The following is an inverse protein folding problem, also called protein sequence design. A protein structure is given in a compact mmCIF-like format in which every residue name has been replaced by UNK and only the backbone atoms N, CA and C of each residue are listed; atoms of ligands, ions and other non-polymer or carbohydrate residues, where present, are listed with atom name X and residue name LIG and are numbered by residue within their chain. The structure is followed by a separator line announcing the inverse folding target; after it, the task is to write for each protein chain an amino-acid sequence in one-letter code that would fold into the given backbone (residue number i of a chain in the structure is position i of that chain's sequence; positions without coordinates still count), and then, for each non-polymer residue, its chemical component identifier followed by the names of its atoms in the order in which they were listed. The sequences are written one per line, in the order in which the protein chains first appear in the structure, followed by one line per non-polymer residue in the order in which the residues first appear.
data_IF_058541414188
#
_entry.id   IF_058541414188
#
_cell.length_a   1.000
_cell.length_b   1.000
_cell.length_c   1.000
_cell.angle_alpha   90.00
_cell.angle_beta   90.00
_cell.angle_gamma   90.00
#
_symmetry.space_group_name_H-M   'P 1'
#
loop_
_entity.id
_entity.type
_entity.pdbx_description
1 polymer ?
#
# COMPACT_ATOMS: atom_id res chain seq x y z
N UNK A 1 -22.58 -6.94 29.22
CA UNK A 1 -23.65 -6.47 28.77
C UNK A 1 -23.93 -7.35 27.47
N UNK A 2 -25.04 -8.15 27.31
CA UNK A 2 -25.34 -8.84 26.18
C UNK A 2 -24.74 -7.64 24.51
N UNK A 3 -23.92 -8.35 23.53
CA UNK A 3 -23.76 -8.09 22.38
C UNK A 3 -25.15 -7.71 22.05
N UNK A 4 -25.10 -6.43 21.00
CA UNK A 4 -26.57 -5.75 20.54
C UNK A 4 -27.16 -6.87 19.67
N UNK A 5 -28.63 -6.92 19.28
CA UNK A 5 -28.83 -8.48 18.14
C UNK A 5 -27.97 -7.69 16.71
N UNK A 6 -28.04 -8.78 15.72
CA UNK A 6 -27.58 -8.75 14.41
C UNK A 6 -28.91 -7.75 14.00
N UNK A 7 -28.54 -6.82 12.85
CA UNK A 7 -29.04 -5.46 12.25
C UNK A 7 -30.45 -6.79 11.55
N UNK A 8 -31.71 -6.31 11.21
CA UNK A 8 -32.80 -7.10 11.11
C UNK A 8 -32.32 -7.58 9.01
N UNK A 9 -32.33 -8.64 8.46
CA UNK A 9 -31.77 -8.79 7.54
C UNK A 9 -32.23 -7.77 6.27
N UNK A 10 -33.52 -6.59 6.25
CA UNK A 10 -33.87 -5.73 5.27
C UNK A 10 -32.88 -4.58 5.24
N UNK A 11 -32.60 -4.41 6.70
CA UNK A 11 -31.53 -3.11 6.46
C UNK A 11 -30.15 -3.95 6.37
N UNK A 12 -29.91 -5.13 5.91
CA UNK A 12 -28.47 -5.73 5.40
C UNK A 12 -29.04 -5.40 3.90
N UNK A 13 -29.69 -5.48 3.97
CA UNK A 13 -30.34 -6.09 2.37
C UNK A 13 -29.93 -4.56 1.75
N UNK A 14 -30.50 -3.53 2.20
CA UNK A 14 -30.68 -2.21 1.64
C UNK A 14 -29.18 -1.40 1.43
N UNK A 15 -28.18 -1.87 2.77
CA UNK A 15 -27.09 -0.85 2.99
C UNK A 15 -26.40 -1.57 2.13
N UNK A 16 -26.21 -3.21 1.36
CA UNK A 16 -26.07 -3.80 0.25
C UNK A 16 -26.07 -3.32 -0.79
N UNK A 17 -27.54 -2.90 -1.34
CA UNK A 17 -28.01 -2.51 -2.74
C UNK A 17 -27.34 -0.80 -2.51
N UNK A 18 -27.14 -0.22 -1.43
CA UNK A 18 -26.29 1.41 -2.10
C UNK A 18 -24.85 1.28 -2.03
N UNK A 19 -24.29 0.48 -1.61
CA UNK A 19 -22.97 -0.40 -1.69
C UNK A 19 -22.90 -0.99 -2.89
N UNK A 20 -23.77 -1.91 -3.71
CA UNK A 20 -23.60 -1.98 -4.95
C UNK A 20 -24.01 -0.73 -6.00
N UNK A 21 -24.85 -0.07 -5.50
CA UNK A 21 -25.40 0.93 -6.38
C UNK A 21 -23.99 2.07 -6.49
N UNK A 22 -23.81 2.39 -5.37
CA UNK A 22 -22.01 2.97 -5.42
C UNK A 22 -20.56 2.32 -5.94
N UNK A 23 -20.59 1.06 -6.30
CA UNK A 23 -19.97 0.42 -6.52
C UNK A 23 -20.11 -0.15 -8.65
N UNK A 24 -21.44 0.27 -8.79
CA UNK A 24 -22.53 0.45 -9.94
C UNK A 24 -22.29 1.04 -10.83
N UNK A 25 -21.87 2.24 -10.13
CA UNK A 25 -22.47 3.43 -10.98
C UNK A 25 -21.26 4.42 -12.21
N UNK A 26 -20.18 3.04 -12.10
CA UNK A 26 -19.01 3.14 -12.58
C UNK A 26 -18.70 2.32 -14.07
N UNK A 27 -19.90 1.59 -14.35
CA UNK A 27 -19.82 0.82 -15.86
C UNK A 27 -19.58 2.11 -17.25
N UNK A 28 -18.07 2.26 -17.55
CA UNK A 28 -18.65 3.33 -18.85
C UNK A 28 -17.35 3.23 -19.70
N UNK A 29 -16.06 2.17 -19.57
CA UNK A 29 -15.13 2.32 -20.38
C UNK A 29 -14.58 0.71 -20.47
N UNK A 30 -15.14 -0.48 -20.39
CA UNK A 30 -14.47 -1.23 -21.26
C UNK A 30 -15.12 -1.75 -22.24
N UNK A 31 -15.15 -1.61 -23.69
CA UNK A 31 -15.44 -2.05 -25.03
C UNK A 31 -13.88 -1.58 -25.75
N UNK A 32 -12.70 -2.80 -25.82
CA UNK A 32 -12.34 -2.43 -27.88
C UNK A 32 -10.65 -2.63 -26.90
N UNK A 33 -10.55 -2.76 -26.11
CA UNK A 33 -8.91 -3.29 -25.48
C UNK A 33 -8.73 -4.86 -25.81
N UNK A 34 -7.45 -4.83 -26.54
CA UNK A 34 -7.14 -6.27 -26.38
C UNK A 34 -6.47 -6.60 -25.19
N UNK A 35 -5.80 -5.82 -24.47
CA UNK A 35 -5.24 -5.80 -23.09
C UNK A 35 -6.07 -6.70 -21.94
N UNK A 36 -4.96 -7.26 -20.92
CA UNK A 36 -6.29 -6.89 -19.83
C UNK A 36 -6.59 -5.68 -18.95
N UNK A 37 -7.55 -4.98 -18.45
CA UNK A 37 -8.14 -4.36 -18.00
C UNK A 37 -7.09 -3.37 -17.26
N UNK A 38 -6.14 -3.77 -16.25
CA UNK A 38 -4.83 -3.30 -15.79
C UNK A 38 -3.74 -2.66 -16.69
N UNK A 39 -3.79 -3.35 -17.53
CA UNK A 39 -2.42 -2.92 -18.94
C UNK A 39 -3.35 -1.54 -19.28
N UNK A 40 -4.50 -1.67 -19.77
CA UNK A 40 -5.11 -0.74 -20.26
C UNK A 40 -5.41 0.66 -19.20
N UNK A 41 -5.52 0.19 -18.09
CA UNK A 41 -5.47 1.39 -17.26
C UNK A 41 -4.35 2.41 -16.98
N UNK A 42 -3.03 1.05 -17.02
CA UNK A 42 -1.67 2.00 -17.04
C UNK A 42 -1.73 3.08 -18.39
N UNK A 43 -2.00 2.32 -19.49
CA UNK A 43 -1.99 3.09 -20.89
C UNK A 43 -2.57 4.39 -20.60
N UNK A 44 -3.93 4.49 -20.15
CA UNK A 44 -4.94 5.79 -20.07
C UNK A 44 -4.07 6.22 -18.83
N UNK A 45 -3.64 6.11 -17.88
CA UNK A 45 -2.83 7.24 -16.78
C UNK A 45 -3.69 7.05 -15.51
N UNK A 46 -4.88 6.21 -15.84
CA UNK A 46 -5.86 6.07 -14.93
C UNK A 46 -5.99 4.88 -14.02
N UNK A 47 -4.58 4.24 -14.16
CA UNK A 47 -3.77 2.57 -12.97
C UNK A 47 -3.73 3.50 -11.91
N UNK A 48 -4.38 2.65 -10.83
CA UNK A 48 -5.00 3.00 -8.68
C UNK A 48 -4.22 1.78 -8.50
N UNK A 49 -3.19 1.68 -7.56
CA UNK A 49 -2.32 0.43 -6.55
C UNK A 49 -2.73 1.11 -5.38
N UNK A 50 -3.23 0.55 -4.61
CA UNK A 50 -3.38 0.15 -3.34
C UNK A 50 -1.82 -0.65 -3.07
N UNK A 51 -1.37 0.45 -1.63
CA UNK A 51 -0.14 -0.27 -1.04
C UNK A 51 -0.71 -0.25 0.77
N UNK A 52 -0.94 -1.72 0.76
CA UNK A 52 -1.44 -2.04 1.92
C UNK A 52 0.13 -2.02 2.71
N UNK A 53 1.13 -2.10 2.53
CA UNK A 53 2.54 -1.99 3.50
C UNK A 53 3.42 -3.42 3.37
N UNK A 54 4.87 -3.20 3.24
CA UNK A 54 6.07 -4.16 2.19
C UNK A 54 6.21 -5.03 4.13
N UNK A 55 5.90 -4.02 4.94
CA UNK A 55 6.18 -4.79 6.49
C UNK A 55 4.25 -4.69 7.42
N UNK A 56 3.68 -4.40 6.42
CA UNK A 56 2.39 -4.70 7.38
C UNK A 56 1.99 -6.18 7.14
N UNK A 57 1.67 -6.42 8.31
CA UNK A 57 1.42 -8.37 8.05
C UNK A 57 -0.11 -8.47 8.78
N UNK A 58 -1.05 -7.57 9.59
CA UNK A 58 -2.18 -7.71 10.33
C UNK A 58 -3.03 -8.31 8.96
N UNK A 59 -3.41 -9.25 9.33
CA UNK A 59 -4.21 -10.05 8.09
C UNK A 59 -5.70 -9.50 8.18
N UNK A 60 -6.27 -9.47 9.03
CA UNK A 60 -7.79 -8.52 9.17
C UNK A 60 -7.63 -7.19 8.61
N UNK A 61 -6.95 -6.58 8.97
CA UNK A 61 -6.96 -4.91 8.70
C UNK A 61 -6.61 -4.90 6.78
N UNK A 62 -5.73 -5.97 6.51
CA UNK A 62 -5.44 -5.79 4.69
C UNK A 62 -6.35 -6.68 4.12
N UNK A 63 -7.34 -7.83 5.00
CA UNK A 63 -8.53 -8.08 4.60
C UNK A 63 -9.07 -6.57 3.86
N UNK A 64 -9.88 -6.37 5.17
CA UNK A 64 -10.83 -5.09 5.05
C UNK A 64 -10.54 -4.34 4.26
N UNK A 65 -9.35 -3.70 4.25
CA UNK A 65 -8.82 -2.71 3.19
C UNK A 65 -8.61 -3.17 1.69
N UNK A 66 -8.41 -4.67 1.44
CA UNK A 66 -8.47 -5.08 0.28
C UNK A 66 -10.19 -5.19 -0.60
N UNK A 67 -10.96 -5.80 0.59
CA UNK A 67 -12.34 -5.47 0.10
C UNK A 67 -12.82 -4.36 -0.71
N UNK A 68 -12.71 -3.30 0.57
CA UNK A 68 -12.77 -1.64 0.25
C UNK A 68 -12.50 -1.39 -0.89
N UNK A 69 -11.08 -1.41 -0.92
CA UNK A 69 -10.56 -0.73 -1.97
C UNK A 69 -11.05 -1.22 -3.15
N UNK A 70 -10.78 -2.79 -3.44
CA UNK A 70 -11.34 -3.43 -4.69
C UNK A 70 -12.97 -3.47 -5.00
N UNK A 71 -13.79 -2.67 -4.47
CA UNK A 71 -15.48 -2.29 -4.46
C UNK A 71 -14.69 -0.91 -4.79
N UNK A 72 -13.56 0.12 -4.41
CA UNK A 72 -13.79 1.62 -4.93
C UNK A 72 -13.03 1.40 -6.60
N UNK A 73 -12.79 -0.20 -6.88
CA UNK A 73 -12.15 -0.37 -8.09
C UNK A 73 -10.63 -0.11 -8.40
N UNK A 74 -9.77 -0.52 -7.77
CA UNK A 74 -8.08 -0.36 -7.54
C UNK A 74 -8.17 -1.60 -8.86
N UNK A 75 -6.86 -1.14 -9.13
CA UNK A 75 -6.22 -2.19 -10.21
C UNK A 75 -5.24 -3.19 -10.02
N UNK A 76 -4.53 -2.49 -8.48
CA UNK A 76 -3.55 -3.66 -7.85
C UNK A 76 -3.77 -3.44 -6.72
N UNK A 77 -3.35 -4.28 -5.72
CA UNK A 77 -3.06 -4.23 -4.13
C UNK A 77 -1.88 -5.23 -4.01
N UNK A 78 -1.08 -4.12 -3.46
CA UNK A 78 0.34 -4.25 -2.95
C UNK A 78 0.04 -4.86 -1.36
N UNK A 79 1.05 -5.70 -1.15
CA UNK A 79 0.99 -6.66 0.33
C UNK A 79 2.37 -6.92 0.66
N UNK A 80 2.71 -7.26 1.96
CA UNK A 80 3.91 -8.25 2.38
C UNK A 80 3.88 -9.33 1.92
N UNK A 81 5.22 -9.58 1.36
CA UNK A 81 5.15 -11.55 0.95
C UNK A 81 5.53 -11.85 1.76
N UNK A 82 4.35 -12.41 2.23
CA UNK A 82 3.97 -13.66 3.43
C UNK A 82 2.54 -14.09 3.23
N UNK A 83 2.47 -15.53 3.02
CA UNK A 83 1.51 -16.20 2.61
C UNK A 83 0.34 -15.88 2.95
N UNK A 84 0.17 -15.47 4.41
CA UNK A 84 -1.40 -15.00 4.68
C UNK A 84 -1.69 -14.06 4.72
N UNK A 85 -0.78 -12.57 4.46
CA UNK A 85 -1.24 -11.76 4.24
C UNK A 85 -1.72 -11.39 2.86
N UNK A 86 -1.27 -12.60 1.77
CA UNK A 86 -1.65 -12.63 0.47
C UNK A 86 -2.66 -13.53 0.74
N UNK A 87 -3.14 -14.43 1.64
CA UNK A 87 -4.40 -14.97 1.76
C UNK A 87 -5.56 -14.08 1.77
N UNK A 88 -5.40 -12.88 3.00
CA UNK A 88 -6.23 -11.96 3.27
C UNK A 88 -6.26 -11.07 2.35
N UNK A 89 -5.41 -10.82 1.50
CA UNK A 89 -6.17 -9.87 0.48
C UNK A 89 -6.65 -10.81 -0.63
N UNK A 90 -6.67 -11.64 -1.36
CA UNK A 90 -7.51 -12.64 -2.06
C UNK A 90 -8.97 -13.26 -0.89
N UNK A 91 -8.50 -13.26 -0.08
CA UNK A 91 -10.33 -13.62 0.81
C UNK A 91 -11.38 -11.80 0.98
N UNK A 92 -10.21 -11.09 0.60
CA UNK A 92 -11.27 -9.13 0.61
C UNK A 92 -11.48 -9.00 -0.95
N UNK A 93 -11.03 -9.26 -1.78
CA UNK A 93 -11.03 -9.34 -3.60
C UNK A 93 -12.37 -9.92 -3.76
N UNK A 94 -12.51 -11.61 -3.22
CA UNK A 94 -13.95 -12.47 -3.26
C UNK A 94 -14.79 -12.03 -2.64
N UNK A 95 -14.43 -11.68 -1.09
CA UNK A 95 -16.03 -11.09 -0.92
C UNK A 95 -16.18 -9.76 -1.62
N UNK A 96 -15.45 -8.83 -2.09
CA UNK A 96 -15.96 -7.68 -2.84
C UNK A 96 -16.51 -7.87 -4.24
N UNK A 97 -15.84 -9.47 -4.69
CA UNK A 97 -16.70 -9.89 -5.85
C UNK A 97 -18.15 -10.49 -5.00
N UNK A 98 -18.44 -11.22 -4.35
CA UNK A 98 -19.87 -11.79 -3.64
C UNK A 98 -20.40 -10.68 -3.40
N UNK A 99 -20.26 -9.34 -3.23
CA UNK A 99 -21.23 -8.32 -2.89
C UNK A 99 -21.30 -7.49 -4.17
N UNK A 100 -20.14 -7.36 -5.36
CA UNK A 100 -20.70 -6.88 -6.51
C UNK A 100 -20.03 -7.85 -7.62
N UNK A 101 -20.89 -8.77 -8.39
CA UNK A 101 -20.24 -9.82 -8.79
C UNK A 101 -19.76 -9.36 -10.79
N UNK A 102 -19.47 -7.80 -10.89
CA UNK A 102 -19.44 -7.06 -11.69
C UNK A 102 -17.87 -6.15 -11.11
N UNK A 103 -17.59 -6.39 -10.45
CA UNK A 103 -16.05 -5.72 -10.01
C UNK A 103 -15.10 -6.68 -10.71
N UNK A 104 -14.27 -5.45 -10.71
CA UNK A 104 -12.80 -5.87 -11.86
C UNK A 104 -12.28 -6.34 -10.58
N UNK A 105 -11.40 -7.65 -10.72
CA UNK A 105 -10.52 -8.10 -9.40
C UNK A 105 -8.95 -7.16 -9.58
N UNK A 106 -8.58 -6.56 -9.23
CA UNK A 106 -7.05 -6.49 -8.58
C UNK A 106 -5.75 -7.20 -9.19
N UNK A 107 -5.23 -7.04 -9.41
CA UNK A 107 -3.95 -7.46 -9.70
C UNK A 107 -3.05 -7.43 -7.87
N UNK A 108 -3.00 -8.93 -7.44
CA UNK A 108 -2.10 -9.07 -6.24
C UNK A 108 -0.66 -8.91 -6.47
N UNK A 109 -0.05 -7.99 -5.91
CA UNK A 109 1.11 -7.68 -5.74
C UNK A 109 2.12 -8.08 -4.18
N UNK A 110 2.91 -8.07 -4.70
CA UNK A 110 3.92 -8.65 -3.16
C UNK A 110 5.08 -7.93 -3.19
N UNK A 111 5.59 -7.66 -2.23
CA UNK A 111 6.75 -6.42 -2.03
C UNK A 111 8.65 -6.81 -1.56
N UNK A 112 9.02 -6.78 -1.96
CA UNK A 112 10.79 -7.65 -1.44
C UNK A 112 11.28 -6.47 -1.66
N UNK A 113 12.65 -6.31 -1.06
CA UNK A 113 13.44 -5.30 -0.99
C UNK A 113 15.05 -5.99 -1.23
N UNK A 114 15.45 -5.72 -1.95
CA UNK A 114 17.31 -5.79 -2.20
C UNK A 114 18.14 -5.66 -0.96
N UNK A 115 18.19 -5.09 -0.43
CA UNK A 115 18.89 -4.25 0.64
C UNK A 115 18.41 -4.01 2.09
N UNK A 116 19.14 -3.96 3.29
CA UNK A 116 18.43 -3.97 4.59
C UNK A 116 18.63 -3.08 4.83
N UNK A 117 19.10 -1.51 4.14
CA UNK A 117 18.71 -0.10 4.42
C UNK A 117 17.70 0.12 3.79
N UNK A 118 16.44 -0.17 3.26
CA UNK A 118 15.49 0.37 2.74
C UNK A 118 14.56 0.30 4.07
N UNK A 119 13.70 1.11 4.04
CA UNK A 119 13.22 1.57 5.54
C UNK A 119 11.70 1.21 5.29
N UNK A 120 11.15 0.72 4.11
CA UNK A 120 9.96 0.08 3.87
C UNK A 120 10.01 -1.40 4.94
N UNK A 121 11.40 -1.69 5.11
CA UNK A 121 11.41 -2.90 5.48
C UNK A 121 12.30 -3.09 6.53
N UNK A 122 11.39 -2.11 7.46
CA UNK A 122 11.37 -2.36 9.21
C UNK A 122 10.59 -2.46 10.22
N UNK A 123 10.70 -2.66 11.39
CA UNK A 123 9.97 -3.04 12.76
C UNK A 123 10.70 -1.87 13.58
N UNK A 124 9.78 -1.50 14.60
CA UNK A 124 9.65 -0.89 15.71
C UNK A 124 10.08 -2.03 16.54
N UNK A 125 11.19 -1.60 17.75
CA UNK A 125 11.41 -2.76 18.77
C UNK A 125 12.10 -1.81 19.91
N UNK A 126 11.29 -2.24 21.14
CA UNK A 126 11.59 -1.92 22.37
C UNK A 126 11.30 -3.33 23.39
N UNK A 127 12.59 -2.62 24.76
CA UNK A 127 11.41 -3.32 25.96
C UNK A 127 10.59 -2.38 26.71
N UNK A 128 9.59 -2.98 27.20
CA UNK A 128 8.88 -2.03 27.97
C UNK A 128 8.81 -1.94 29.38
N UNK A 129 9.89 -3.02 29.81
CA UNK A 129 10.45 -2.84 30.72
C UNK A 129 11.60 -1.99 31.30
N UNK A 130 12.66 -1.48 30.19
CA UNK A 130 13.22 0.20 29.92
C UNK A 130 12.37 0.95 30.37
N UNK A 131 11.46 1.09 29.81
CA UNK A 131 10.31 2.78 30.41
C UNK A 131 10.39 2.67 31.35
N UNK A 132 10.26 4.09 31.66
CA UNK A 132 10.06 4.58 33.04
C UNK A 132 8.62 4.16 33.45
N UNK A 133 8.11 4.17 34.90
CA UNK A 133 6.75 3.38 34.92
C UNK A 133 6.19 4.98 34.88
N UNK A 134 6.49 5.99 34.62
CA UNK A 134 5.69 7.17 34.69
C UNK A 134 5.89 7.93 33.39
N UNK A 135 6.15 7.80 32.54
CA UNK A 135 6.56 7.75 31.13
C UNK A 135 5.09 8.05 30.41
N UNK A 136 4.60 8.84 29.50
CA UNK A 136 3.58 9.35 29.25
C UNK A 136 3.61 8.68 27.71
N UNK A 137 4.17 7.89 27.77
CA UNK A 137 3.67 7.05 26.14
C UNK A 137 3.22 7.71 24.76
N UNK A 138 4.57 8.59 24.59
CA UNK A 138 4.56 9.19 23.31
C UNK A 138 4.28 8.33 22.07
N UNK A 139 5.44 7.65 22.20
CA UNK A 139 5.56 6.41 20.76
C UNK A 139 3.97 5.80 20.30
N UNK A 140 3.16 5.47 21.67
CA UNK A 140 1.52 5.03 21.34
C UNK A 140 0.93 5.78 20.96
N UNK A 141 0.36 7.10 21.49
CA UNK A 141 -0.12 8.43 20.51
C UNK A 141 0.29 8.37 18.90
N UNK A 142 1.46 8.59 18.97
CA UNK A 142 1.49 8.85 17.32
C UNK A 142 2.23 7.78 16.59
N UNK A 143 1.91 6.72 16.76
CA UNK A 143 1.71 5.84 15.68
C UNK A 143 0.52 5.05 15.32
N UNK A 144 1.02 5.77 13.76
CA UNK A 144 -0.81 5.51 13.02
C UNK A 144 -1.25 4.21 13.31
N UNK A 145 -0.39 2.98 13.10
CA UNK A 145 -1.21 1.90 12.86
C UNK A 145 -1.44 1.21 14.22
N UNK A 146 -1.60 2.04 15.54
CA UNK A 146 -2.27 1.58 16.63
C UNK A 146 -1.28 0.10 17.12
N UNK A 147 -0.23 0.04 16.35
CA UNK A 147 1.10 -0.93 16.46
C UNK A 147 1.83 -0.66 17.76
N UNK A 148 1.59 0.12 18.80
CA UNK A 148 2.29 -0.23 20.05
C UNK A 148 0.80 0.41 21.59
N UNK A 149 1.39 -0.87 22.63
CA UNK A 149 0.49 -0.88 23.54
C UNK A 149 1.31 -0.96 24.68
N UNK A 150 1.10 -0.43 25.34
CA UNK A 150 1.46 0.04 26.80
C UNK A 150 0.40 0.15 27.86
N UNK A 151 0.61 -1.31 28.73
CA UNK A 151 -0.29 -1.18 30.03
C UNK A 151 0.58 -1.07 31.46
N UNK A 152 -0.27 -0.64 32.31
CA UNK A 152 0.40 -0.24 33.72
C UNK A 152 0.24 -1.24 34.55
N UNK A 153 0.98 -2.42 34.88
CA UNK A 153 0.93 -3.29 35.62
C UNK A 153 1.55 -2.84 37.00
N UNK A 154 0.48 -3.18 37.95
CA UNK A 154 0.94 -2.93 39.37
C UNK A 154 1.64 -3.66 39.98
N UNK A 155 2.80 -3.44 40.74
CA UNK A 155 3.26 -5.02 41.20
C UNK A 155 2.89 -5.39 42.55
N UNK A 156 2.41 -6.62 42.89
CA UNK A 156 1.89 -6.88 43.56
C UNK A 156 2.70 -7.40 44.75
N UNK A 157 2.25 -6.57 45.94
CA UNK A 157 3.34 -6.86 47.47
C UNK A 157 3.93 -5.28 47.92
N UNK A 158 3.20 -4.04 47.21
CA UNK A 158 3.70 -2.84 47.57
C UNK A 158 2.21 -2.01 48.04
N UNK A 159 1.81 -1.96 49.28
CA UNK A 159 0.96 -1.25 49.68
C UNK A 159 1.12 0.07 49.90
N UNK A 160 1.31 1.05 48.42
CA UNK A 160 1.33 2.24 48.56
C UNK A 160 0.46 3.18 47.58
N UNK A 161 -0.57 3.47 48.27
CA UNK A 161 -2.00 4.18 47.37
C UNK A 161 -1.18 5.19 46.63
N UNK A 162 -0.48 5.62 46.50
CA UNK A 162 0.01 7.25 45.89
C UNK A 162 1.93 7.48 45.05
N UNK A 163 2.38 6.07 45.04
CA UNK A 163 3.72 6.61 44.28
C UNK A 163 3.22 5.91 42.90
N UNK A 164 3.08 6.99 41.53
CA UNK A 164 3.50 6.54 40.28
C UNK A 164 4.85 5.84 39.86
N UNK A 165 5.05 5.99 40.58
CA UNK A 165 6.45 4.50 40.20
C UNK A 165 6.81 3.36 40.52
N UNK A 166 5.50 3.08 41.14
CA UNK A 166 5.66 1.52 41.93
C UNK A 166 5.32 0.43 41.13
N UNK A 167 5.45 0.98 39.37
CA UNK A 167 4.42 -0.18 38.57
C UNK A 167 5.81 -0.47 37.45
N UNK A 168 5.28 -1.46 36.59
CA UNK A 168 6.12 -1.69 35.35
C UNK A 168 5.35 -1.57 34.19
N UNK A 169 5.57 -1.19 33.00
CA UNK A 169 5.07 -0.94 31.60
C UNK A 169 5.02 -2.49 30.95
N UNK A 170 4.20 -2.94 30.79
CA UNK A 170 4.32 -3.80 30.14
C UNK A 170 3.43 -3.54 28.34
N UNK A 171 3.33 -4.91 27.71
CA UNK A 171 3.34 -4.55 26.17
C UNK A 171 4.17 -4.00 25.26
N UNK A 172 4.17 -3.65 23.80
CA UNK A 172 5.12 -3.13 23.30
C UNK A 172 4.67 -2.29 22.04
N UNK A 173 5.45 -3.96 21.05
CA UNK A 173 5.25 -3.70 19.52
C UNK A 173 4.29 -4.79 19.37
N UNK A 174 3.14 -4.21 18.37
CA UNK A 174 2.72 -5.44 17.60
C UNK A 174 3.19 -5.36 16.35
N UNK A 175 3.65 -6.48 16.02
CA UNK A 175 4.72 -6.91 14.96
C UNK A 175 4.03 -7.04 13.68
N UNK A 176 2.75 -7.30 14.01
CA UNK A 176 2.47 -7.67 12.49
C UNK A 176 1.48 -5.55 12.11
N UNK A 177 1.52 -4.82 12.95
CA UNK A 177 0.93 -3.20 12.86
C UNK A 177 1.87 -3.00 12.29
N UNK A 178 2.92 -3.29 13.02
CA UNK A 178 4.28 -2.28 12.85
C UNK A 178 4.05 -2.09 10.87
N UNK A 179 4.23 -1.02 10.27
CA UNK A 179 4.59 -1.05 9.09
C UNK A 179 6.13 0.05 8.97
N UNK A 180 6.93 0.30 10.04
CA UNK A 180 8.32 0.85 10.41
C UNK A 180 7.88 2.25 10.02
N UNK A 181 6.97 2.79 10.37
CA UNK A 181 7.26 4.23 9.36
C UNK A 181 8.38 5.48 10.45
N UNK A 182 8.56 4.86 11.88
CA UNK A 182 9.68 5.46 12.52
C UNK A 182 9.41 6.82 13.08
N UNK A 183 7.77 6.76 13.14
CA UNK A 183 7.66 8.18 13.83
C UNK A 183 7.71 7.81 15.54
N UNK A 184 7.76 6.56 16.26
CA UNK A 184 8.01 6.23 17.28
C UNK A 184 9.31 7.02 17.94
N UNK A 185 10.44 6.61 17.32
CA UNK A 185 11.75 6.48 17.11
C UNK A 185 12.16 7.99 17.90
N UNK A 186 10.94 9.26 17.13
CA UNK A 186 11.78 10.91 17.53
C UNK A 186 11.10 11.31 18.74
N UNK A 187 10.38 10.47 18.88
CA UNK A 187 9.44 10.96 20.24
C UNK A 187 9.56 10.21 21.62
N UNK A 188 10.34 9.39 21.52
CA UNK A 188 10.60 8.85 22.80
C UNK A 188 11.98 9.71 23.34
N UNK A 189 11.46 9.65 24.53
CA UNK A 189 12.39 10.84 25.33
C UNK A 189 13.49 10.45 26.03
N UNK A 190 13.61 8.78 25.69
CA UNK A 190 14.08 8.30 26.58
C UNK A 190 15.23 7.48 25.75
N UNK A 191 15.23 7.60 24.42
CA UNK A 191 15.98 6.96 23.33
C UNK A 191 15.79 5.11 23.19
N UNK A 192 14.64 5.10 24.09
CA UNK A 192 14.35 3.20 24.09
C UNK A 192 13.97 2.47 23.10
N UNK A 193 13.46 2.66 21.96
CA UNK A 193 12.83 2.40 20.69
C UNK A 193 13.89 2.57 19.44
N UNK A 194 14.02 1.39 18.94
CA UNK A 194 14.92 0.81 17.70
C UNK A 194 14.24 0.71 16.44
N UNK A 195 15.12 0.56 15.41
CA UNK A 195 14.62 0.21 13.98
C UNK A 195 15.23 -0.98 13.34
N UNK A 196 14.54 -2.51 13.50
CA UNK A 196 15.20 -3.41 13.08
C UNK A 196 14.82 -3.68 11.39
N UNK A 197 16.23 -3.39 10.95
CA UNK A 197 15.70 -4.06 9.21
C UNK A 197 16.08 -5.41 9.50
N UNK A 198 15.23 -5.55 7.68
CA UNK A 198 15.32 -6.96 7.58
C UNK A 198 14.89 -6.76 5.81
N UNK A 199 15.68 -8.19 5.52
CA UNK A 199 15.56 -8.38 3.82
C UNK A 199 14.61 -9.45 3.89
N UNK A 200 13.56 -9.32 3.15
CA UNK A 200 13.03 -10.94 2.62
C UNK A 200 13.75 -12.23 2.30
N UNK A 201 13.33 -13.24 2.75
CA UNK A 201 13.72 -14.38 2.11
C UNK A 201 13.22 -14.51 0.71
N UNK A 202 14.52 -14.19 -0.09
CA UNK A 202 14.25 -14.83 -1.45
C UNK A 202 13.41 -16.64 -1.86
N UNK A 203 13.63 -17.53 -1.32
CA UNK A 203 13.09 -18.93 -1.24
C UNK A 203 11.92 -18.73 -1.01
N UNK A 204 11.20 -17.85 0.18
CA UNK A 204 10.19 -18.03 0.25
C UNK A 204 9.57 -17.50 -0.69
N UNK A 205 9.99 -16.24 -1.38
CA UNK A 205 9.50 -15.16 -2.22
C UNK A 205 9.16 -15.98 -3.32
N UNK A 206 10.28 -16.81 -4.24
CA UNK A 206 9.86 -17.74 -5.05
C UNK A 206 8.77 -18.47 -5.21
N UNK A 207 9.12 -19.07 -3.47
CA UNK A 207 7.52 -20.21 -3.54
C UNK A 207 5.58 -19.23 -3.30
N UNK A 208 5.80 -17.93 -3.14
CA UNK A 208 4.96 -17.07 -3.34
C UNK A 208 4.07 -16.90 -4.93
N UNK A 209 5.34 -16.79 -5.51
CA UNK A 209 5.75 -16.27 -6.93
C UNK A 209 4.62 -17.35 -7.93
N UNK A 210 5.01 -18.84 -7.39
CA UNK A 210 5.22 -19.92 -8.06
C UNK A 210 3.46 -20.04 -8.01
N UNK A 211 2.22 -19.33 -6.92
CA UNK A 211 1.17 -19.46 -6.48
C UNK A 211 0.08 -18.63 -8.03
N UNK A 212 -0.85 -19.36 -8.07
CA UNK A 212 -1.86 -18.58 -9.48
C UNK A 212 -2.39 -17.77 -8.81
N UNK A 213 -2.44 -17.06 -7.10
CA UNK A 213 -3.11 -15.91 -6.45
C UNK A 213 -2.44 -14.77 -6.34
N UNK A 214 -1.10 -14.62 -6.60
CA UNK A 214 0.28 -13.79 -7.24
C UNK A 214 0.20 -13.44 -8.39
N UNK A 215 0.32 -12.07 -8.59
CA UNK A 215 0.02 -11.26 -10.35
C UNK A 215 1.04 -10.67 -10.65
N UNK A 216 1.95 -10.08 -9.56
CA UNK A 216 2.91 -9.73 -9.36
C UNK A 216 3.91 -9.02 -8.17
N UNK A 217 5.46 -9.20 -8.65
CA UNK A 217 6.10 -8.42 -7.68
C UNK A 217 6.71 -7.17 -7.79
N UNK A 218 6.53 -6.34 -6.37
CA UNK A 218 7.50 -4.74 -6.42
C UNK A 218 8.99 -5.18 -5.74
N UNK A 219 9.99 -4.97 -6.25
CA UNK A 219 11.24 -5.29 -5.74
C UNK A 219 11.45 -3.86 -5.25
N UNK A 220 11.82 -3.40 -4.39
CA UNK A 220 12.51 -1.96 -3.48
C UNK A 220 14.32 -2.06 -3.62
N UNK A 221 14.22 -1.15 -4.49
CA UNK A 221 15.74 -0.43 -4.75
C UNK A 221 16.38 0.61 -3.48
N UNK A 222 17.62 1.10 -3.39
CA UNK A 222 17.92 2.02 -2.74
C UNK A 222 18.68 2.95 -3.31
N UNK A 223 18.47 2.61 -5.11
CA UNK A 223 19.51 3.46 -5.74
C UNK A 223 20.86 3.65 -5.95
N UNK A 224 21.42 2.57 -4.78
CA UNK A 224 22.86 2.75 -4.83
C UNK A 224 23.55 1.47 -5.52
N UNK A 225 23.15 1.05 -6.57
CA UNK A 225 24.40 0.26 -6.90
C UNK A 225 22.84 -0.64 -6.94
N UNK A 226 23.51 -1.86 -8.01
CA UNK A 226 22.69 -2.82 -9.08
C UNK A 226 23.14 -4.20 -8.10
N UNK A 227 24.48 -4.60 -7.06
CA UNK A 227 24.80 -5.48 -6.85
C UNK A 227 23.48 -6.50 -6.15
N UNK A 228 23.05 -6.07 -5.32
CA UNK A 228 22.23 -6.29 -4.33
C UNK A 228 20.82 -6.98 -4.88
N UNK A 229 20.24 -6.22 -5.88
CA UNK A 229 19.56 -6.04 -7.53
C UNK A 229 19.61 -7.17 -8.29
N UNK A 230 20.42 -7.77 -8.76
CA UNK A 230 21.16 -8.66 -9.22
C UNK A 230 21.64 -10.15 -8.50
N UNK A 231 21.62 -9.91 -7.07
CA UNK A 231 21.84 -10.91 -6.59
C UNK A 231 20.28 -11.37 -6.46
N UNK A 232 19.28 -11.03 -5.60
CA UNK A 232 17.97 -11.20 -5.25
C UNK A 232 16.93 -11.28 -6.29
N UNK A 233 17.77 -11.24 -7.64
CA UNK A 233 17.27 -11.34 -9.02
C UNK A 233 17.12 -12.55 -9.41
N UNK A 234 18.65 -13.14 -9.22
CA UNK A 234 19.22 -14.34 -9.46
C UNK A 234 18.51 -15.58 -8.50
N UNK A 235 18.15 -14.90 -7.34
CA UNK A 235 17.78 -15.86 -6.25
C UNK A 235 16.37 -16.67 -6.25
N UNK A 236 15.40 -15.09 -7.24
CA UNK A 236 14.19 -15.19 -7.73
C UNK A 236 13.88 -16.57 -8.77
N UNK A 237 14.98 -16.29 -9.59
CA UNK A 237 15.17 -17.23 -10.92
C UNK A 237 14.18 -17.71 -11.89
N UNK A 238 13.63 -18.72 -12.63
CA UNK A 238 12.21 -19.06 -13.09
C UNK A 238 11.16 -18.60 -12.68
N UNK A 239 11.46 -18.92 -11.57
CA UNK A 239 9.96 -18.24 -10.44
C UNK A 239 9.29 -16.61 -10.81
N UNK A 240 10.22 -16.01 -11.44
CA UNK A 240 9.92 -14.36 -12.17
C UNK A 240 9.15 -14.71 -13.09
N UNK A 241 9.01 -15.54 -13.92
CA UNK A 241 8.36 -15.71 -14.81
C UNK A 241 6.68 -16.02 -15.08
N UNK A 242 6.22 -16.37 -13.18
CA UNK A 242 4.98 -16.54 -13.31
C UNK A 242 4.19 -15.31 -13.16
N UNK A 243 5.06 -14.30 -12.86
CA UNK A 243 4.14 -12.99 -12.88
C UNK A 243 3.87 -12.04 -14.13
N UNK A 244 2.61 -11.48 -14.07
CA UNK A 244 2.11 -10.64 -15.23
C UNK A 244 2.91 -9.23 -15.25
N UNK A 245 3.06 -8.71 -13.97
CA UNK A 245 4.03 -7.18 -14.28
C UNK A 245 5.17 -7.28 -12.97
N UNK A 246 6.25 -6.72 -13.34
CA UNK A 246 7.27 -6.56 -12.31
C UNK A 246 7.32 -4.85 -12.06
N UNK A 247 7.33 -4.25 -11.14
CA UNK A 247 7.46 -3.56 -10.69
C UNK A 247 9.19 -3.35 -9.56
N UNK A 248 9.53 -1.88 -10.07
CA UNK A 248 10.99 -1.88 -9.58
C UNK A 248 10.36 -0.27 -8.85
N UNK A 249 11.06 -0.45 -7.35
CA UNK A 249 10.77 0.75 -6.66
C UNK A 249 11.97 1.93 -6.46
N UNK A 250 11.76 3.14 -6.91
CA UNK A 250 13.22 4.16 -7.45
C UNK A 250 12.99 5.17 -6.38
N UNK A 251 13.97 5.37 -5.55
CA UNK A 251 14.30 6.61 -5.00
C UNK A 251 14.89 7.74 -6.26
N UNK A 252 14.51 8.92 -5.97
CA UNK A 252 15.12 9.76 -6.83
C UNK A 252 17.00 10.26 -6.25
N UNK A 253 17.18 9.52 -7.35
CA UNK A 253 18.83 9.73 -7.23
C UNK A 253 19.27 10.78 -7.73
N UNK A 254 18.56 11.62 -8.58
CA UNK A 254 18.86 13.06 -9.18
C UNK A 254 19.13 12.28 -10.86
N UNK A 255 19.89 13.04 -11.48
CA UNK A 255 20.72 12.57 -12.62
C UNK A 255 21.30 11.45 -12.84
N UNK A 256 21.73 11.02 -11.93
CA UNK A 256 21.98 8.88 -12.64
C UNK A 256 20.57 7.91 -12.22
N UNK A 257 19.34 8.76 -11.74
CA UNK A 257 18.24 7.72 -11.74
C UNK A 257 18.23 7.03 -13.71
N UNK A 258 18.27 7.51 -14.65
CA UNK A 258 17.92 6.92 -15.56
C UNK A 258 19.39 6.28 -16.05
N UNK A 259 20.30 6.23 -15.63
CA UNK A 259 22.02 4.90 -15.89
C UNK A 259 20.85 4.03 -14.44
N UNK A 260 20.98 4.38 -13.61
CA UNK A 260 20.28 3.13 -12.05
C UNK A 260 19.49 1.91 -12.97
N UNK A 261 18.36 2.90 -13.59
CA UNK A 261 17.09 2.40 -13.92
C UNK A 261 17.73 1.31 -15.76
N UNK A 262 18.52 1.73 -16.36
CA UNK A 262 19.23 1.46 -17.50
C UNK A 262 19.98 0.04 -17.06
N UNK A 263 20.44 -0.17 -16.20
CA UNK A 263 21.47 -1.18 -15.17
C UNK A 263 20.72 -1.97 -14.95
N UNK A 264 19.93 -1.95 -14.04
CA UNK A 264 18.42 -3.19 -13.81
C UNK A 264 17.72 -3.33 -15.10
N UNK A 265 17.46 -2.80 -15.84
CA UNK A 265 16.59 -3.17 -17.59
C UNK A 265 17.39 -3.91 -17.79
N UNK A 266 18.50 -3.97 -17.97
CA UNK A 266 19.75 -4.64 -18.97
C UNK A 266 19.76 -6.34 -17.61
N UNK A 267 19.76 -5.90 -16.72
CA UNK A 267 19.47 -7.81 -15.52
C UNK A 267 18.09 -8.11 -16.44
N UNK A 268 17.21 -7.61 -15.84
CA UNK A 268 15.96 -7.74 -16.04
C UNK A 268 15.59 -8.38 -17.53
N UNK A 269 15.74 -7.41 -18.77
CA UNK A 269 15.18 -7.84 -20.20
C UNK A 269 15.55 -9.55 -20.64
N UNK A 270 16.38 -10.20 -20.37
CA UNK A 270 16.36 -11.59 -21.00
C UNK A 270 15.07 -12.59 -20.03
N UNK A 271 14.75 -12.25 -19.04
CA UNK A 271 13.98 -12.78 -18.33
C UNK A 271 12.51 -12.08 -18.20
N UNK A 272 12.14 -10.91 -18.82
CA UNK A 272 10.80 -10.14 -18.59
C UNK A 272 9.91 -10.74 -19.76
N UNK A 273 8.99 -11.57 -19.02
CA UNK A 273 7.99 -12.29 -19.93
C UNK A 273 6.99 -11.30 -19.81
N UNK A 274 6.59 -10.91 -18.68
CA UNK A 274 5.39 -9.54 -18.78
C UNK A 274 5.20 -8.42 -18.49
N UNK A 275 4.38 -7.53 -18.10
CA UNK A 275 4.82 -5.71 -18.04
C UNK A 275 6.06 -5.41 -16.95
N UNK A 276 6.68 -4.26 -17.24
CA UNK A 276 7.48 -4.07 -16.30
C UNK A 276 6.97 -2.34 -15.80
N UNK A 277 6.63 -1.82 -14.55
CA UNK A 277 6.45 -1.02 -14.22
C UNK A 277 7.88 0.04 -13.04
N UNK A 278 8.16 0.77 -13.21
CA UNK A 278 8.97 2.19 -12.99
C UNK A 278 7.74 2.63 -11.59
N UNK A 279 8.20 2.33 -10.13
CA UNK A 279 7.51 3.24 -9.41
C UNK A 279 8.58 3.80 -8.70
N UNK A 280 8.07 5.53 -8.88
CA UNK A 280 8.98 6.90 -8.86
C UNK A 280 8.14 6.96 -7.13
N UNK A 281 9.42 6.55 -6.23
CA UNK A 281 9.03 6.80 -4.84
C UNK A 281 9.87 8.26 -4.39
N UNK A 282 9.19 9.21 -4.63
CA UNK A 282 9.56 10.61 -4.42
C UNK A 282 10.10 11.27 -2.69
N UNK A 283 9.37 10.07 -1.75
CA UNK A 283 10.04 10.51 -0.50
C UNK A 283 10.19 9.06 0.13
N UNK A 284 11.48 8.83 0.84
CA UNK A 284 11.24 7.56 2.09
C UNK A 284 10.34 7.60 3.29
N UNK A 285 10.37 6.36 3.83
CA UNK A 285 9.20 6.15 4.60
C UNK A 285 9.54 7.55 5.48
N UNK A 286 8.28 7.89 5.54
CA UNK A 286 8.38 9.35 6.84
C UNK A 286 7.50 9.42 7.95
N UNK A 287 6.20 8.38 7.56
CA UNK A 287 4.81 8.45 7.97
C UNK A 287 4.12 9.91 7.97
N UNK A 288 4.64 11.07 7.01
CA UNK A 288 3.85 12.26 6.95
C UNK A 288 3.44 11.86 5.08
N UNK A 289 1.96 12.36 5.24
CA UNK A 289 1.24 12.17 4.96
C UNK A 289 -0.04 13.43 4.43
N UNK A 290 0.44 14.30 5.22
CA UNK A 290 -0.17 15.99 4.92
C UNK A 290 0.00 16.23 3.59
N UNK A 291 -0.69 17.49 3.14
CA UNK A 291 -0.89 18.04 2.04
C UNK A 291 0.30 18.22 1.12
N UNK A 292 1.68 18.72 1.79
CA UNK A 292 2.83 18.96 1.10
C UNK A 292 3.30 17.42 1.04
N UNK A 293 3.42 16.13 1.16
CA UNK A 293 3.89 14.99 0.87
C UNK A 293 4.06 14.62 -0.20
N UNK A 294 3.10 14.62 -1.42
CA UNK A 294 3.11 14.97 -2.51
C UNK A 294 3.89 15.34 -3.64
N UNK A 295 4.63 16.63 -3.17
CA UNK A 295 5.38 17.84 -4.06
C UNK A 295 6.75 16.88 -4.36
N UNK A 296 7.30 15.75 -3.50
CA UNK A 296 8.65 15.09 -3.59
C UNK A 296 8.38 14.09 -4.74
N UNK A 297 7.33 13.76 -4.92
CA UNK A 297 6.84 12.40 -5.88
C UNK A 297 6.32 13.44 -7.24
N UNK A 298 6.26 14.29 -7.46
CA UNK A 298 5.24 14.93 -8.57
C UNK A 298 6.95 15.78 -8.73
N UNK A 299 7.85 16.26 -8.00
CA UNK A 299 8.96 16.61 -8.91
C UNK A 299 10.15 15.54 -9.41
N UNK A 300 10.02 14.33 -8.89
CA UNK A 300 10.68 13.43 -9.34
C UNK A 300 9.74 12.91 -10.74
N UNK A 301 8.56 13.03 -10.74
CA UNK A 301 8.48 12.36 -12.42
C UNK A 301 8.18 13.85 -13.53
N UNK A 302 8.35 15.21 -12.94
CA UNK A 302 8.91 16.25 -13.69
C UNK A 302 10.18 16.15 -14.12
N UNK A 303 11.63 15.71 -12.93
CA UNK A 303 12.39 15.74 -13.23
C UNK A 303 12.92 14.62 -14.53
N UNK A 304 12.32 13.19 -14.31
CA UNK A 304 12.22 12.12 -14.73
C UNK A 304 11.63 12.46 -16.22
N UNK A 305 10.74 13.59 -16.20
CA UNK A 305 10.09 13.39 -17.47
C UNK A 305 10.95 14.25 -19.09
N UNK A 306 11.65 14.88 -18.45
CA UNK A 306 12.95 15.99 -18.84
C UNK A 306 14.06 15.15 -19.24
N UNK A 307 14.41 13.91 -18.58
CA UNK A 307 15.76 13.12 -19.08
C UNK A 307 15.52 12.30 -20.70
N UNK A 308 16.30 12.34 -21.24
CA UNK A 308 16.19 10.74 -22.59
C UNK A 308 17.08 9.81 -21.94
N UNK A 309 16.94 8.81 -22.75
CA UNK A 309 17.33 7.42 -22.83
C UNK A 309 16.59 6.67 -21.63
N UNK A 310 15.18 6.35 -21.07
CA UNK A 310 14.99 6.02 -20.13
C UNK A 310 14.52 4.61 -21.01
N UNK A 311 14.72 3.61 -19.83
CA UNK A 311 14.27 2.17 -20.32
C UNK A 311 13.01 2.13 -20.38
N UNK A 312 12.78 1.11 -21.40
CA UNK A 312 11.03 0.73 -21.58
C UNK A 312 10.45 0.63 -20.29
N UNK A 313 9.14 1.03 -20.40
CA UNK A 313 8.15 0.49 -19.66
C UNK A 313 7.13 1.44 -18.30
N UNK A 314 6.06 1.25 -18.07
CA UNK A 314 5.38 2.10 -17.49
C UNK A 314 5.81 3.34 -16.26
N UNK A 315 4.84 4.24 -15.90
CA UNK A 315 5.68 4.72 -14.58
C UNK A 315 4.38 4.94 -13.91
N UNK A 316 4.48 5.07 -12.65
CA UNK A 316 3.71 5.33 -11.47
C UNK A 316 4.77 6.30 -10.58
N UNK A 317 2.98 7.08 -9.33
CA UNK A 317 3.83 8.00 -8.58
C UNK A 317 3.61 6.66 -7.58
N UNK A 318 4.48 6.93 -6.35
CA UNK A 318 4.57 6.79 -4.99
C UNK A 318 5.44 7.52 -3.93
N UNK A 319 5.11 7.02 -2.75
CA UNK A 319 5.78 8.14 -1.72
C UNK A 319 5.56 9.17 -1.41
N UNK A 320 4.36 9.74 -0.78
CA UNK A 320 4.13 10.81 -0.19
C UNK A 320 2.65 11.17 -0.74
N UNK A 321 2.05 10.19 -1.66
CA UNK A 321 0.53 10.38 -2.47
C UNK A 321 -0.64 10.31 -2.05
N UNK A 322 -1.22 11.41 -2.08
CA UNK A 322 -2.53 12.16 -1.23
C UNK A 322 -3.47 12.28 -2.07
N UNK A 323 -4.48 12.80 -1.46
CA UNK A 323 -5.81 13.57 -1.98
C UNK A 323 -5.16 14.62 -3.12
N UNK A 324 -4.00 15.37 -2.99
CA UNK A 324 -3.84 16.64 -3.67
C UNK A 324 -2.59 16.34 -4.55
N UNK A 325 -2.33 15.11 -4.83
CA UNK A 325 -1.45 14.59 -5.88
C UNK A 325 -2.01 14.27 -7.61
N UNK A 326 -3.38 14.04 -7.87
CA UNK A 326 -3.84 14.92 -8.98
C UNK A 326 -3.95 16.03 -9.45
N UNK A 327 -4.59 17.16 -8.54
CA UNK A 327 -4.19 18.49 -8.24
C UNK A 327 -2.80 18.80 -9.05
N UNK A 328 -1.82 18.47 -8.12
CA UNK A 328 -0.45 18.56 -8.38
C UNK A 328 -0.04 18.22 -9.95
N UNK A 329 -0.36 17.14 -10.18
CA UNK A 329 0.07 16.67 -11.53
C UNK A 329 -0.60 17.72 -12.77
N UNK A 330 -2.11 17.50 -12.66
CA UNK A 330 -2.52 18.66 -13.56
C UNK A 330 -1.71 19.96 -13.79
N UNK A 331 -1.28 20.69 -12.02
CA UNK A 331 -0.96 21.67 -12.52
C UNK A 331 0.72 21.25 -13.28
N UNK A 332 1.45 20.49 -13.22
CA UNK A 332 2.40 19.79 -13.53
C UNK A 332 2.36 19.57 -15.16
N UNK A 333 1.02 19.54 -15.99
CA UNK A 333 0.84 18.82 -17.20
C UNK A 333 1.21 17.63 -17.23
N UNK A 334 1.17 16.41 -16.18
CA UNK A 334 1.48 15.02 -16.31
C UNK A 334 0.35 14.00 -15.94
N UNK A 335 -0.70 15.05 -15.69
CA UNK A 335 -2.04 14.21 -15.63
C UNK A 335 -2.86 13.46 -16.82
N UNK A 336 -2.79 12.28 -17.09
CA UNK A 336 -3.22 11.55 -17.96
C UNK A 336 -2.46 12.33 -19.79
N UNK A 337 -1.47 12.71 -19.45
CA UNK A 337 -1.05 13.36 -20.35
C UNK A 337 -0.47 12.01 -21.38
N UNK A 338 -0.28 12.48 -22.82
CA UNK A 338 0.12 11.27 -23.58
C UNK A 338 1.52 11.74 -23.75
N UNK A 339 2.34 10.19 -23.94
CA UNK A 339 3.92 10.57 -24.66
C UNK A 339 3.66 9.44 -25.88
N UNK A 340 4.36 10.05 -26.63
CA UNK A 340 5.20 8.59 -27.85
C UNK A 340 6.07 7.68 -27.27
N UNK A 341 5.66 6.57 -27.12
CA UNK A 341 6.13 5.60 -26.45
C UNK A 341 7.73 5.18 -27.66
N UNK A 342 8.92 5.37 -27.51
CA UNK A 342 9.53 5.24 -28.50
C UNK A 342 9.47 3.90 -28.43
N UNK A 343 9.67 3.11 -28.75
CA UNK A 343 9.50 1.26 -28.73
C UNK A 343 10.17 1.32 -29.90
N UNK A 344 10.89 0.34 -29.88
CA UNK A 344 11.67 -0.06 -31.45
C UNK A 344 10.89 -1.21 -31.95
N UNK A 345 9.83 -0.75 -33.20
CA UNK A 345 9.31 -1.75 -34.35
C UNK A 345 8.26 -2.49 -33.87
N UNK A 346 7.08 -1.73 -33.35
CA UNK A 346 5.97 -2.08 -33.09
C UNK A 346 4.94 -0.70 -33.20
N UNK A 347 3.83 -0.38 -33.95
CA UNK A 347 3.04 0.49 -34.09
C UNK A 347 2.98 1.93 -33.23
N UNK A 348 2.76 3.02 -33.41
CA UNK A 348 3.09 4.03 -32.02
C UNK A 348 1.69 4.13 -31.17
N UNK A 349 1.91 3.14 -30.47
CA UNK A 349 0.96 3.57 -29.10
C UNK A 349 0.90 4.30 -28.23
N UNK A 350 0.14 5.79 -28.69
CA UNK A 350 0.34 6.75 -27.15
C UNK A 350 0.21 5.76 -25.88
N UNK A 351 0.91 6.34 -25.22
CA UNK A 351 0.27 5.68 -23.66
C UNK A 351 0.80 7.66 -23.06
N UNK A 352 -0.12 7.46 -21.76
CA UNK A 352 -0.06 7.82 -20.75
C UNK A 352 1.59 8.22 -20.33
N UNK A 353 2.35 9.17 -19.64
CA UNK A 353 4.04 9.19 -18.88
C UNK A 353 3.52 8.41 -17.47
N UNK A 354 2.66 9.42 -17.59
CA UNK A 354 2.46 8.47 -15.89
C UNK A 354 1.43 7.69 -15.59
N UNK A 355 1.51 6.90 -16.01
CA UNK A 355 0.81 5.23 -15.72
C UNK A 355 -0.64 4.84 -14.91
N UNK A 356 -0.16 5.79 -13.77
CA UNK A 356 -0.99 5.81 -12.75
C UNK A 356 0.18 6.71 -11.36
N UNK A 357 -0.84 5.90 -9.75
CA UNK A 357 -0.58 6.53 -9.10
C UNK A 357 -1.03 5.48 -7.99
N UNK A 358 0.32 5.24 -6.88
CA UNK A 358 0.11 3.89 -5.71
C UNK A 358 -0.35 4.90 -4.67
N UNK A 359 -1.54 4.46 -4.00
CA UNK A 359 -1.73 5.38 -2.49
C UNK A 359 -1.15 4.42 -1.57
N UNK A 360 -0.71 4.43 -0.19
CA UNK A 360 0.22 3.97 0.67
C UNK A 360 -0.39 4.25 1.81
N UNK A 361 0.08 5.07 2.51
CA UNK A 361 -0.38 5.60 3.86
C UNK A 361 -1.37 6.26 4.76
N UNK A 362 -1.80 7.40 3.44
CA UNK A 362 -2.99 8.08 2.86
C UNK A 362 -4.62 7.06 3.10
N UNK A 363 -3.80 5.83 1.91
CA UNK A 363 -5.02 5.48 1.71
C UNK A 363 -5.66 4.70 2.93
N UNK A 364 -4.69 3.84 3.92
CA UNK A 364 -4.92 2.45 4.89
C UNK A 364 -5.55 3.79 5.76
N UNK A 365 -4.67 5.02 6.12
CA UNK A 365 -5.76 6.18 7.13
C UNK A 365 -6.96 6.41 6.80
N UNK A 366 -7.67 6.85 5.78
CA UNK A 366 -8.78 7.52 5.51
C UNK A 366 -9.78 6.17 5.85
N UNK A 367 -9.04 5.15 5.44
CA UNK A 367 -10.29 3.86 5.64
C UNK A 367 -9.92 2.95 6.87
N UNK A 368 -9.22 3.25 7.82
CA UNK A 368 -8.41 2.78 8.77
C UNK A 368 -9.25 3.54 10.00
N UNK A 369 -9.70 4.78 9.46
CA UNK A 369 -10.84 5.61 10.89
C UNK A 369 -11.68 4.80 11.02
N UNK A 370 -12.59 4.19 9.53
CA UNK A 370 -13.86 3.89 9.63
C UNK A 370 -14.01 2.34 10.79
N UNK A 371 -12.52 1.57 10.14
CA UNK A 371 -12.38 0.34 10.96
C UNK A 371 -12.38 0.13 12.16
N UNK A 372 -11.75 1.45 12.75
CA UNK A 372 -11.62 1.77 14.04
C UNK A 372 -13.10 2.24 14.54
N UNK A 373 -14.03 2.53 13.95
CA UNK A 373 -15.45 2.56 14.74
C UNK A 373 -16.16 1.44 15.03
N UNK A 374 -15.56 0.47 14.06
CA UNK A 374 -16.12 -1.17 14.59
C UNK A 374 -15.93 -1.32 15.95
N UNK A 375 -17.15 -1.77 16.98
CA UNK A 375 -16.72 -2.16 18.24
C UNK A 375 -15.86 -3.14 18.52
N UNK A 376 -14.84 -2.94 19.12
CA UNK A 376 -13.59 -3.74 19.48
C UNK A 376 -14.46 -5.32 20.56
N UNK A 377 -15.63 -5.46 20.93
CA UNK A 377 -16.32 -6.54 21.25
C UNK A 377 -16.46 -7.81 20.20
N UNK A 378 -16.13 -7.60 19.18
CA UNK A 378 -16.32 -8.60 17.77
C UNK A 378 -14.81 -9.00 17.22
N UNK A 379 -13.84 -8.56 18.39
CA UNK A 379 -12.35 -9.07 17.72
C UNK A 379 -12.14 -8.45 16.18
N UNK A 380 -11.46 -8.81 15.88
CA UNK A 380 -11.34 -8.75 14.22
C UNK A 380 -12.21 -8.80 13.18
N UNK A 381 -13.16 -7.20 13.07
CA UNK A 381 -14.22 -7.24 12.73
C UNK A 381 -14.19 -7.46 11.23
N UNK A 382 -14.98 -8.34 10.31
CA UNK A 382 -15.19 -8.16 9.17
C UNK A 382 -16.06 -7.09 8.44
N UNK A 383 -16.00 -6.34 7.97
CA UNK A 383 -16.74 -5.07 7.50
C UNK A 383 -17.34 -5.10 6.78
N UNK A 384 -17.91 -6.19 6.04
CA UNK A 384 -19.20 -6.56 5.31
C UNK A 384 -20.06 -7.20 6.28
N UNK A 385 -20.13 -7.39 7.33
CA UNK A 385 -21.19 -7.20 8.59
C UNK A 385 -21.38 -6.22 8.98
N UNK A 386 -20.92 -5.19 8.78
CA UNK A 386 -21.12 -3.67 9.31
C UNK A 386 -21.46 -2.72 8.41
N UNK A 387 -22.62 -2.93 7.14
CA UNK A 387 -22.97 -2.62 5.53
C UNK A 387 -22.92 -0.65 6.28
N UNK A 388 -23.68 -0.20 7.32
CA UNK A 388 -22.67 1.39 7.36
C UNK A 388 -21.89 1.66 7.31
N UNK A 389 -20.49 1.10 8.22
CA UNK A 389 -19.35 1.40 8.41
C UNK A 389 -18.14 0.96 6.85
N UNK A 390 -18.85 -0.03 6.17
CA UNK A 390 -18.61 -0.50 4.69
C UNK A 390 -19.14 0.96 3.96
N UNK A 391 -20.11 1.01 3.71
CA UNK A 391 -20.52 2.22 2.91
C UNK A 391 -19.47 3.15 3.50
N UNK A 392 -19.61 3.99 4.32
CA UNK A 392 -18.63 4.83 4.92
C UNK A 392 -16.96 4.66 4.76
N UNK A 393 -16.36 3.24 4.75
CA UNK A 393 -15.61 3.40 3.67
C UNK A 393 -15.16 3.28 2.69
N UNK A 394 -15.90 2.76 2.02
CA UNK A 394 -16.13 2.71 0.16
C UNK A 394 -16.36 4.12 -0.15
N UNK A 395 -17.26 5.03 0.65
CA UNK A 395 -16.85 6.83 0.15
C UNK A 395 -15.33 7.29 0.43
N UNK A 396 -15.06 6.84 1.77
CA UNK A 396 -13.71 7.41 1.51
C UNK A 396 -12.79 7.15 0.53
N UNK A 397 -12.65 5.89 0.10
CA UNK A 397 -11.85 5.37 -0.79
C UNK A 397 -12.06 5.41 -2.43
N UNK A 398 -13.26 6.03 -2.50
CA UNK A 398 -13.81 6.33 -3.38
C UNK A 398 -13.38 8.18 -3.75
N UNK A 399 -13.38 8.92 -2.71
CA UNK A 399 -12.77 9.76 -2.83
C UNK A 399 -11.45 10.45 -2.96
N UNK A 400 -11.15 8.88 -3.18
CA UNK A 400 -9.31 8.99 -3.44
C UNK A 400 -9.14 8.38 -4.91
N UNK A 401 -9.80 7.46 -5.21
CA UNK A 401 -9.83 6.55 -6.36
C UNK A 401 -10.14 6.92 -7.45
N UNK A 402 -11.92 8.22 -6.90
CA UNK A 402 -12.59 8.09 -8.54
C UNK A 402 -11.80 8.97 -8.78
N UNK A 403 -11.39 10.29 -8.78
CA UNK A 403 -10.90 11.49 -9.18
C UNK A 403 -9.62 10.88 -10.18
N UNK A 404 -9.25 9.74 -9.89
CA UNK A 404 -7.84 9.04 -10.91
C UNK A 404 -8.42 8.20 -12.39
N UNK A 405 -9.65 8.21 -12.08
CA UNK A 405 -10.26 6.92 -12.79
C UNK A 405 -11.89 7.96 -13.46
N UNK A 406 -11.54 9.02 -13.21
CA UNK A 406 -12.32 10.06 -13.97
C UNK A 406 -14.10 9.60 -13.73
N UNK A 407 -14.35 9.20 -12.33
CA UNK A 407 -15.85 8.79 -12.06
C UNK A 407 -16.09 10.24 -11.86
N UNK A 408 -17.35 10.16 -11.60
CA UNK A 408 -18.76 10.91 -11.52
C UNK A 408 -18.69 11.61 -9.88
N UNK A 409 -18.59 12.42 -9.45
CA UNK A 409 -18.86 12.81 -8.37
C UNK A 409 -19.85 12.15 -7.56
N UNK A 410 -19.98 11.33 -6.32
CA UNK A 410 -21.45 10.64 -6.17
C UNK A 410 -21.77 12.44 -5.67
N UNK A 411 -23.49 12.44 -5.47
CA UNK A 411 -23.59 13.40 -4.57
C UNK A 411 -23.80 12.93 -3.16
N UNK A 412 -23.58 13.62 -2.30
CA UNK A 412 -23.70 13.89 -0.98
C UNK A 412 -25.04 13.22 -0.29
N UNK A 413 -24.87 11.75 0.61
CA UNK A 413 -25.74 11.34 0.53
C UNK A 413 -26.29 12.00 1.47
#
# INVERSE_FOLDING_TARGET
MAPPPPPPPRLLLASHAAVRAAASARRGRLAGDHHPPQVAALRRGDWVKLICGASFEDAADVRNLSLVYTLAGVDCIDCAADASVVGAVNEGIDVAASIVPSVQSPWVMISVNDDCRDLHFRKAEFDPEDCPPDCSKPCEKVCPADAISLERVMIEGKHSQSDPSSGKLEGGVITERCYGCGRCLSVCPYDRIRAMSYVRDPTKTAELLKRNDVDAIEIHTTGKGTDMFNTLWSNLDDSINNVKLIAVSLPDVGDSTVNFMNAIYTTMQSHLQGYNLWQLDGRPMSGDIGRGATRETVSFAVHLSSMSNRPPGFYQLAGGTNSYTIESLKKAGLFQSTTFAATSGVTDCQQAFIGGIAYGGYARKIVGRVLRKIPAQFGHARIEDHPDYLLEALQEALSLVGPVKGYPTLPSL
#
